data_IF_958726540466
#
_entry.id   IF_958726540466
#
_cell.length_a   1.000
_cell.length_b   1.000
_cell.length_c   1.000
_cell.angle_alpha   90.00
_cell.angle_beta   90.00
_cell.angle_gamma   90.00
#
_symmetry.space_group_name_H-M   'P 1'
#
loop_
_entity.id
_entity.type
_entity.pdbx_description
1 polymer ?
#
# COMPACT_ATOMS: atom_id res chain seq x y z
N UNK A 1 27.45 -17.15 -19.03
CA UNK A 1 26.81 -17.59 -17.68
C UNK A 1 26.48 -15.99 -17.27
N UNK A 2 25.50 -15.56 -17.69
CA UNK A 2 24.81 -14.03 -17.37
C UNK A 2 25.31 -13.57 -16.34
N UNK A 3 26.37 -12.58 -15.46
CA UNK A 3 26.16 -12.19 -14.50
C UNK A 3 24.89 -11.34 -13.85
N UNK A 4 23.83 -12.04 -12.80
CA UNK A 4 23.14 -11.76 -12.42
C UNK A 4 23.21 -10.44 -11.73
N UNK A 5 23.04 -9.22 -12.10
CA UNK A 5 22.74 -7.97 -11.25
C UNK A 5 21.89 -8.16 -10.28
N UNK A 6 21.81 -8.70 -9.58
CA UNK A 6 20.85 -8.64 -8.28
C UNK A 6 22.27 -7.67 -7.08
N UNK A 7 21.49 -6.12 -7.14
CA UNK A 7 22.40 -5.51 -6.06
C UNK A 7 21.83 -5.76 -4.91
N UNK A 8 20.39 -6.61 -4.26
CA UNK A 8 20.46 -6.90 -3.20
C UNK A 8 19.38 -7.93 -3.39
N UNK A 9 19.85 -9.15 -2.88
CA UNK A 9 18.68 -9.85 -2.37
C UNK A 9 17.84 -10.00 -0.96
N UNK A 10 17.00 -8.84 -1.10
CA UNK A 10 16.00 -9.24 0.35
C UNK A 10 14.92 -10.45 0.41
N UNK A 11 15.02 -10.69 1.63
CA UNK A 11 14.23 -12.37 1.78
C UNK A 11 12.85 -11.65 1.71
N UNK A 12 12.12 -12.56 0.90
CA UNK A 12 10.43 -12.53 1.21
C UNK A 12 10.19 -12.28 2.98
N UNK A 13 8.98 -11.49 3.14
CA UNK A 13 8.74 -11.16 4.68
C UNK A 13 8.45 -12.62 5.09
N UNK A 14 8.48 -13.07 6.60
CA UNK A 14 8.03 -13.95 6.44
C UNK A 14 7.13 -14.42 6.67
N UNK A 15 5.48 -13.38 7.06
CA UNK A 15 4.36 -13.42 7.08
C UNK A 15 3.63 -13.62 5.89
N UNK A 16 4.71 -13.06 4.50
CA UNK A 16 3.96 -13.48 2.91
C UNK A 16 4.92 -15.02 3.19
N UNK A 17 4.98 -15.70 3.34
CA UNK A 17 5.37 -17.19 2.79
C UNK A 17 4.22 -18.15 2.87
N UNK A 18 4.26 -18.86 2.01
CA UNK A 18 3.17 -19.72 1.56
C UNK A 18 1.83 -19.50 1.81
N UNK A 19 1.69 -17.68 1.44
CA UNK A 19 0.05 -17.59 1.00
C UNK A 19 0.15 -16.69 -0.08
N UNK A 20 -0.91 -16.31 -0.68
CA UNK A 20 -1.12 -15.17 -1.72
C UNK A 20 -1.38 -13.64 -1.04
N UNK A 21 -0.42 -13.02 -1.72
CA UNK A 21 0.02 -11.48 -0.98
C UNK A 21 -1.04 -10.88 -1.79
N UNK A 22 -2.09 -9.80 -1.15
CA UNK A 22 -2.65 -8.86 -1.63
C UNK A 22 -1.85 -7.85 -1.26
N UNK A 23 -2.30 -6.59 -2.65
CA UNK A 23 -1.83 -5.66 -2.45
C UNK A 23 -1.87 -4.79 -1.35
N UNK A 24 -3.52 -5.07 -0.29
CA UNK A 24 -3.46 -4.21 0.98
C UNK A 24 -2.27 -5.03 2.25
N UNK A 25 -1.51 -6.03 1.69
CA UNK A 25 -0.57 -7.17 2.38
C UNK A 25 0.80 -5.86 2.10
N UNK A 26 0.85 -6.10 1.01
CA UNK A 26 2.25 -5.00 0.53
C UNK A 26 2.48 -3.67 1.26
N UNK A 27 1.16 -2.94 0.98
CA UNK A 27 0.66 -1.67 1.37
C UNK A 27 1.32 -1.34 3.31
N UNK A 28 0.70 -2.31 3.79
CA UNK A 28 0.63 -2.73 5.63
C UNK A 28 2.00 -3.08 5.47
N UNK A 29 2.82 -3.72 4.85
CA UNK A 29 4.49 -3.76 4.88
C UNK A 29 5.18 -2.21 4.46
N UNK A 30 4.89 -1.94 4.05
CA UNK A 30 5.21 -0.29 3.44
C UNK A 30 5.33 0.55 4.61
N UNK A 31 3.65 0.43 5.16
CA UNK A 31 3.75 1.23 6.53
C UNK A 31 4.64 0.77 7.39
N UNK A 32 4.66 -0.36 7.96
CA UNK A 32 5.88 -0.90 8.98
C UNK A 32 7.60 -0.47 8.75
N UNK A 33 7.58 -0.22 7.57
CA UNK A 33 9.48 -0.10 6.68
C UNK A 33 9.43 1.38 7.46
N UNK A 34 8.03 2.23 7.16
CA UNK A 34 8.17 3.93 7.02
C UNK A 34 8.51 3.86 8.77
N UNK A 35 7.32 3.26 9.41
CA UNK A 35 7.66 3.36 10.87
C UNK A 35 8.93 3.06 11.37
N UNK A 36 9.65 1.94 10.92
CA UNK A 36 11.24 1.60 11.39
C UNK A 36 11.68 2.50 10.47
N UNK A 37 11.54 3.66 10.22
CA UNK A 37 12.69 4.67 9.95
C UNK A 37 13.20 4.33 8.79
N UNK A 38 13.17 3.78 7.68
CA UNK A 38 13.75 3.22 6.33
C UNK A 38 13.00 4.11 5.02
N UNK A 39 12.24 5.07 5.08
CA UNK A 39 11.34 6.28 4.51
C UNK A 39 11.38 5.17 3.38
N UNK A 40 10.11 6.07 2.40
CA UNK A 40 9.50 5.39 1.39
C UNK A 40 10.15 4.78 0.38
N UNK A 41 11.38 5.14 0.00
CA UNK A 41 12.15 4.79 -1.22
C UNK A 41 12.35 3.48 -1.17
N UNK A 42 12.33 2.76 0.01
CA UNK A 42 12.55 1.41 0.55
C UNK A 42 11.43 -0.26 -0.23
N UNK A 43 10.17 1.00 -0.61
CA UNK A 43 9.41 -0.01 -1.23
C UNK A 43 9.05 0.15 -2.30
N UNK A 44 8.98 1.33 -2.52
CA UNK A 44 8.59 2.55 -4.16
C UNK A 44 9.46 2.77 -5.20
N UNK A 45 11.25 2.77 -4.55
CA UNK A 45 12.38 3.29 -5.16
C UNK A 45 12.23 4.81 -5.24
N UNK A 46 11.23 5.75 -4.97
CA UNK A 46 11.58 7.09 -4.51
C UNK A 46 10.82 7.30 -2.95
N UNK A 47 11.24 8.02 -2.68
CA UNK A 47 10.97 8.79 -1.39
C UNK A 47 9.52 10.24 -1.78
N UNK A 48 8.44 10.20 -3.17
CA UNK A 48 7.79 10.83 -3.05
C UNK A 48 6.07 10.18 -3.22
N UNK A 49 5.04 10.65 -2.61
CA UNK A 49 3.91 9.92 -2.78
C UNK A 49 3.44 9.35 -3.72
N UNK A 50 3.53 10.68 -5.18
CA UNK A 50 3.28 10.05 -6.42
C UNK A 50 4.17 8.24 -6.65
N UNK A 51 5.30 8.05 -6.23
CA UNK A 51 5.91 6.42 -6.09
C UNK A 51 5.37 5.63 -5.48
N UNK A 52 4.46 5.70 -4.37
CA UNK A 52 3.29 4.87 -3.95
C UNK A 52 2.24 4.82 -4.94
N UNK A 53 1.46 6.07 -5.21
CA UNK A 53 0.08 5.79 -6.43
C UNK A 53 1.31 4.84 -7.50
N UNK A 54 2.19 5.06 -7.86
CA UNK A 54 3.18 4.37 -9.01
C UNK A 54 3.03 3.10 -8.93
N UNK A 55 3.72 2.74 -7.83
CA UNK A 55 3.89 1.13 -6.90
C UNK A 55 2.35 0.29 -6.89
N UNK A 56 1.06 1.27 -6.25
CA UNK A 56 -0.12 0.69 -6.38
C UNK A 56 -0.58 0.43 -7.45
N UNK A 57 -0.81 1.35 -8.68
CA UNK A 57 -1.29 1.06 -10.15
C UNK A 57 -0.29 0.18 -11.01
N UNK A 58 1.08 -0.32 -10.26
CA UNK A 58 1.50 -1.42 -11.18
C UNK A 58 1.08 -2.64 -10.48
N UNK A 59 1.05 -2.72 -9.17
CA UNK A 59 0.49 -3.60 -8.45
C UNK A 59 -0.79 -4.44 -9.17
N UNK A 60 -2.21 -3.52 -8.90
CA UNK A 60 -2.82 -3.68 -9.70
C UNK A 60 -3.05 -3.92 -11.03
N UNK A 61 -2.37 -3.59 -12.29
CA UNK A 61 -1.77 -3.81 -13.33
C UNK A 61 -1.33 -4.94 -13.78
N UNK A 62 -0.35 -5.54 -12.86
CA UNK A 62 0.16 -6.50 -13.02
C UNK A 62 -1.03 -7.58 -12.80
N UNK A 63 -1.61 -7.48 -11.81
CA UNK A 63 -2.60 -8.69 -11.10
C UNK A 63 -3.87 -8.53 -12.29
N UNK A 64 -4.34 -7.39 -12.50
CA UNK A 64 -4.77 -7.76 -13.88
C UNK A 64 -4.46 -8.62 -15.13
N UNK A 65 -3.13 -8.30 -15.34
CA UNK A 65 -2.63 -9.01 -16.76
C UNK A 65 -1.95 -10.39 -16.38
N UNK A 66 -2.40 -10.84 -15.48
CA UNK A 66 -1.89 -11.91 -14.95
C UNK A 66 -3.45 -12.99 -14.52
N UNK A 67 -4.22 -11.69 -14.96
CA UNK A 67 -6.20 -12.58 -14.32
C UNK A 67 -6.46 -12.94 -13.28
N UNK A 68 -5.37 -12.48 -12.31
CA UNK A 68 -6.00 -12.37 -10.83
C UNK A 68 -6.60 -11.13 -10.83
N UNK A 69 -7.22 -11.22 -9.40
CA UNK A 69 -8.77 -10.16 -8.37
C UNK A 69 -8.18 -10.01 -7.17
N UNK A 70 -7.65 -8.64 -6.67
CA UNK A 70 -7.77 -8.18 -5.39
C UNK A 70 -8.87 -7.77 -5.12
N UNK A 71 -10.26 -8.42 -5.05
CA UNK A 71 -11.37 -8.19 -4.09
C UNK A 71 -10.83 -7.15 -2.85
N UNK A 72 -10.54 -7.56 -1.76
CA UNK A 72 -9.46 -6.58 -0.75
C UNK A 72 -9.44 -5.59 -0.88
N UNK A 73 -8.77 -5.10 -1.89
CA UNK A 73 -7.85 -3.85 -2.96
C UNK A 73 -9.64 -3.21 -3.05
N UNK A 74 -10.16 -3.44 -3.75
CA UNK A 74 -11.93 -2.92 -4.49
C UNK A 74 -12.41 -2.53 -3.63
N UNK A 75 -12.52 -4.01 -2.56
CA UNK A 75 -13.41 -2.99 -1.23
C UNK A 75 -12.80 -2.17 0.21
N UNK A 76 -11.74 -1.89 -0.26
CA UNK A 76 -10.74 -0.62 0.39
C UNK A 76 -11.02 0.51 -0.36
N UNK A 77 -11.30 0.74 -1.73
CA UNK A 77 -11.16 1.55 -2.45
C UNK A 77 -12.42 2.00 -1.76
N UNK A 78 -13.63 1.53 -2.29
CA UNK A 78 -14.90 1.28 -2.20
C UNK A 78 -15.14 2.57 -0.91
N UNK A 79 -14.53 1.46 0.50
CA UNK A 79 -14.57 1.89 1.92
C UNK A 79 -14.12 3.74 1.85
N UNK A 80 -12.77 3.91 1.30
CA UNK A 80 -12.01 5.13 1.21
C UNK A 80 -12.70 5.84 0.08
N UNK A 81 -13.53 5.97 -0.59
CA UNK A 81 -14.61 6.79 -1.13
C UNK A 81 -15.61 6.86 -0.19
N UNK A 82 -16.46 5.91 -0.39
CA UNK A 82 -18.11 6.11 0.10
C UNK A 82 -18.05 6.13 1.71
N UNK A 83 -17.38 5.86 2.55
CA UNK A 83 -17.16 5.92 4.50
C UNK A 83 -16.15 6.95 4.80
N UNK A 84 -15.02 6.75 4.08
CA UNK A 84 -14.24 7.68 4.71
C UNK A 84 -14.43 8.99 3.94
N UNK A 85 -14.93 9.41 2.93
CA UNK A 85 -15.26 10.07 1.58
C UNK A 85 -13.71 11.00 1.43
N UNK A 86 -12.29 10.33 1.32
CA UNK A 86 -11.27 10.66 1.05
C UNK A 86 -10.52 10.38 -0.09
N UNK A 87 -11.43 10.57 -1.31
CA UNK A 87 -11.13 10.45 -2.52
C UNK A 87 -11.92 11.75 -3.65
N UNK A 88 -11.40 12.40 -3.42
CA UNK A 88 -11.56 13.97 -3.98
C UNK A 88 -11.23 14.05 -5.88
N UNK A 89 -11.75 14.34 -6.56
CA UNK A 89 -11.14 14.49 -8.00
C UNK A 89 -9.88 14.90 -8.57
N UNK A 90 -9.14 15.24 -7.64
CA UNK A 90 -7.79 15.59 -7.58
C UNK A 90 -7.19 14.18 -7.08
N UNK A 91 -7.63 13.71 -6.86
CA UNK A 91 -6.85 12.08 -6.14
C UNK A 91 -6.60 12.50 -4.61
N UNK A 92 -6.60 11.17 -3.94
CA UNK A 92 -6.40 11.29 -2.63
C UNK A 92 -4.74 11.82 -2.29
N UNK A 93 -3.66 11.49 -3.10
CA UNK A 93 -2.41 11.69 -2.95
C UNK A 93 -2.41 12.86 -3.38
N UNK A 94 -3.03 14.02 -4.09
CA UNK A 94 -3.04 15.37 -4.24
C UNK A 94 -3.59 16.07 -2.74
N UNK A 95 -4.70 15.23 -2.59
CA UNK A 95 -4.90 16.08 -1.08
C UNK A 95 -4.49 15.70 0.18
N UNK A 96 -3.71 14.79 0.19
CA UNK A 96 -3.11 13.91 1.93
C UNK A 96 -1.37 15.37 1.56
N UNK A 97 -0.99 15.47 0.23
CA UNK A 97 0.25 15.64 0.54
C UNK A 97 -0.37 17.86 0.91
N UNK A 98 -1.21 18.18 0.19
CA UNK A 98 -1.60 19.15 0.58
C UNK A 98 -1.88 19.67 2.17
N UNK A 99 -2.44 18.39 2.74
CA UNK A 99 -3.19 18.62 4.02
C UNK A 99 -1.57 17.87 5.39
N UNK A 100 -0.85 17.80 4.16
CA UNK A 100 0.67 17.24 5.04
C UNK A 100 1.44 18.38 5.03
N UNK A 101 1.32 19.43 4.43
CA UNK A 101 2.33 20.90 4.06
C UNK A 101 3.12 20.18 3.27
N UNK A 102 2.92 19.39 2.07
CA UNK A 102 4.35 19.55 1.35
C UNK A 102 4.81 17.82 1.74
N UNK A 103 4.65 17.60 2.70
CA UNK A 103 5.25 16.32 3.56
C UNK A 103 4.93 14.92 2.99
N UNK A 104 5.87 14.43 1.65
CA UNK A 104 5.87 13.23 1.22
C UNK A 104 5.38 11.98 2.27
N UNK A 105 6.43 11.53 2.96
CA UNK A 105 6.01 10.86 4.22
C UNK A 105 5.40 10.68 5.37
N UNK A 106 5.02 11.96 5.25
CA UNK A 106 3.43 12.13 6.36
C UNK A 106 1.93 11.50 5.47
N UNK A 107 2.35 12.38 4.09
CA UNK A 107 1.19 12.40 3.46
C UNK A 107 0.92 10.42 3.07
N UNK A 108 2.15 9.85 2.67
CA UNK A 108 2.03 8.75 2.53
C UNK A 108 1.54 7.44 3.77
N UNK A 109 2.07 8.17 5.39
CA UNK A 109 1.64 7.12 5.90
C UNK A 109 0.04 7.94 6.65
N UNK A 110 -0.84 8.63 6.38
CA UNK A 110 -1.76 8.95 5.65
C UNK A 110 -2.99 8.22 5.61
N UNK A 111 -2.51 7.82 4.07
CA UNK A 111 -2.64 6.72 3.17
C UNK A 111 -2.90 5.19 4.19
N UNK A 112 -1.48 5.12 4.26
CA UNK A 112 -1.12 3.69 5.38
C UNK A 112 -1.72 3.10 6.21
N UNK A 113 -2.13 4.69 6.95
CA UNK A 113 -3.19 4.50 7.97
C UNK A 113 -4.51 3.85 7.87
N UNK A 114 -5.15 4.56 6.98
CA UNK A 114 -6.02 4.12 5.92
C UNK A 114 -6.27 2.58 5.51
N UNK A 115 -5.28 2.22 5.61
CA UNK A 115 -4.94 0.90 4.71
C UNK A 115 -5.26 0.14 6.17
N UNK A 116 -4.48 0.30 6.93
CA UNK A 116 -4.45 -0.31 8.60
C UNK A 116 -5.58 -0.41 9.20
N UNK A 117 -6.31 0.73 9.18
CA UNK A 117 -7.69 1.04 9.59
C UNK A 117 -8.81 0.39 8.83
N UNK A 118 -8.98 0.23 7.47
CA UNK A 118 -9.45 -1.44 6.86
C UNK A 118 -9.43 -1.96 7.26
N UNK A 119 -8.31 -2.90 7.35
CA UNK A 119 -7.84 -4.20 7.56
C UNK A 119 -8.17 -4.85 9.33
N UNK A 120 -8.11 -3.65 9.94
CA UNK A 120 -8.63 -3.91 11.31
C UNK A 120 -10.01 -4.00 11.43
N UNK A 121 -10.43 -3.33 10.51
CA UNK A 121 -12.04 -3.37 10.99
C UNK A 121 -12.31 -4.78 9.94
N UNK A 122 -11.86 -5.25 9.10
CA UNK A 122 -12.26 -6.73 8.49
C UNK A 122 -11.83 -7.80 8.97
N UNK A 123 -10.69 -7.95 9.10
CA UNK A 123 -9.90 -9.26 9.89
C UNK A 123 -10.52 -9.09 11.78
N UNK A 124 -10.93 -8.14 12.23
CA UNK A 124 -11.75 -8.53 13.34
C UNK A 124 -12.41 -9.91 13.52
N UNK A 125 -11.80 -10.79 14.62
CA UNK A 125 -13.23 -11.69 14.53
C UNK A 125 -14.47 -10.88 15.18
N UNK A 126 -15.48 -11.47 14.35
CA UNK A 126 -17.01 -11.50 14.93
C UNK A 126 -16.61 -11.70 16.38
N UNK A 127 -17.07 -10.97 17.46
CA UNK A 127 -17.38 -11.17 18.85
C UNK A 127 -18.39 -12.40 18.48
N UNK A 128 -18.67 -13.45 18.83
CA UNK A 128 -19.08 -14.33 18.94
C UNK A 128 -20.50 -13.86 19.16
N UNK A 129 -21.40 -13.98 18.15
CA UNK A 129 -22.94 -13.78 18.37
C UNK A 129 -23.73 -15.55 18.50
#
# INVERSE_FOLDING_TARGET
MTDKRVVKEEPIPEEWRNRQVGLLDALLYARQQLLKKRGLWFVTGFDTIESLVSFIAGWASNTQFNQGSDPEWEEFWDWLRDVKKEMPPEGWHVKYLRDCDGDHERAALKFLDFVQEFIELRRRPSAQS
#
